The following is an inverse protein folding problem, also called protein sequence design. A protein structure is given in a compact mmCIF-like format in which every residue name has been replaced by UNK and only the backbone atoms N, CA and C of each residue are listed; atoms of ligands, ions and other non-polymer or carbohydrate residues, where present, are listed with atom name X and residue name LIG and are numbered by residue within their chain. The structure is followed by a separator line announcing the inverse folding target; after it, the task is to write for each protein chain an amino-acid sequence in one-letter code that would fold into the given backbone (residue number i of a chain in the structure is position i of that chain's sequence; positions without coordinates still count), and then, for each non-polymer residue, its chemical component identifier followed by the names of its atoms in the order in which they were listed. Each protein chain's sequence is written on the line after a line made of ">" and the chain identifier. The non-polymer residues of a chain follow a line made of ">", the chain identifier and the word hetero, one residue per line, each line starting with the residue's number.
data_IF_318331637883
#
_entry.id   IF_318331637883
#
_cell.length_a   1.000
_cell.length_b   1.000
_cell.length_c   1.000
_cell.angle_alpha   90.00
_cell.angle_beta   90.00
_cell.angle_gamma   90.00
#
_symmetry.space_group_name_H-M   'P 1'
#
loop_
_entity.id
_entity.type
_entity.pdbx_description
1 polymer ?
#
# COMPACT_ATOMS: atom_id res chain seq x y z
N UNK A 1 6.04 9.96 -25.77
CA UNK A 1 5.80 8.53 -25.72
C UNK A 1 4.76 8.25 -24.34
N UNK A 2 4.01 7.08 -24.80
CA UNK A 2 3.22 6.43 -23.46
C UNK A 2 4.14 5.64 -23.01
N UNK A 3 3.87 5.77 -21.60
CA UNK A 3 4.96 4.65 -21.30
C UNK A 3 4.23 3.44 -21.37
N UNK A 4 4.12 1.97 -21.44
CA UNK A 4 3.51 1.00 -20.96
C UNK A 4 3.02 0.72 -19.94
N UNK A 5 1.82 0.96 -19.80
CA UNK A 5 0.75 0.53 -18.55
C UNK A 5 0.57 -0.91 -18.03
N UNK A 6 0.87 -1.52 -16.74
CA UNK A 6 0.51 -2.40 -16.56
C UNK A 6 -1.14 -2.93 -16.64
N UNK A 7 -1.30 -3.92 -16.93
CA UNK A 7 -2.97 -4.33 -16.52
C UNK A 7 -2.63 -4.24 -15.05
N UNK A 8 -1.49 -4.85 -14.37
CA UNK A 8 -1.81 -5.04 -13.02
C UNK A 8 -2.30 -3.61 -11.90
N UNK A 9 -3.60 -4.47 -11.58
CA UNK A 9 -4.30 -3.21 -10.48
C UNK A 9 -3.65 -3.37 -8.93
N UNK A 10 -2.99 -2.15 -8.52
CA UNK A 10 -2.73 -2.58 -7.03
C UNK A 10 -3.46 -2.06 -6.30
N UNK A 11 -3.67 -3.13 -5.46
CA UNK A 11 -4.89 -3.22 -5.02
C UNK A 11 -4.34 -2.39 -3.54
N UNK A 12 -5.13 -1.46 -2.65
CA UNK A 12 -4.89 -1.08 -1.90
C UNK A 12 -5.83 -1.10 -0.54
N UNK A 13 -5.22 -1.89 0.73
CA UNK A 13 -6.00 -2.24 1.47
C UNK A 13 -6.22 -0.59 2.70
N UNK A 14 -7.10 -0.14 3.04
CA UNK A 14 -6.91 0.99 3.65
C UNK A 14 -7.71 0.68 4.98
N UNK A 15 -7.00 0.31 5.63
CA UNK A 15 -7.06 0.10 7.66
C UNK A 15 -7.60 1.46 7.81
N UNK A 16 -9.21 1.48 7.82
CA UNK A 16 -9.65 2.78 8.78
C UNK A 16 -10.11 1.60 10.36
N UNK A 17 -9.59 1.53 10.98
CA UNK A 17 -9.74 1.04 12.75
C UNK A 17 -10.82 1.97 13.01
N UNK A 18 -12.14 1.99 12.90
CA UNK A 18 -13.32 2.69 13.59
C UNK A 18 -13.65 2.11 15.22
N UNK A 19 -13.05 3.12 15.88
CA UNK A 19 -12.97 2.85 17.49
C UNK A 19 -14.29 3.07 17.93
N UNK A 20 -14.75 2.10 18.66
CA UNK A 20 -15.85 1.63 19.08
C UNK A 20 -16.93 2.57 20.23
N UNK A 21 -16.96 4.17 19.70
CA UNK A 21 -17.93 5.03 20.50
C UNK A 21 -18.71 5.54 19.48
N UNK A 22 -19.90 5.71 19.35
CA UNK A 22 -21.04 6.57 19.00
C UNK A 22 -20.95 7.55 19.98
N UNK A 23 -20.86 8.66 19.30
CA UNK A 23 -21.13 9.68 19.25
C UNK A 23 -21.31 11.12 18.73
N UNK A 24 -22.51 11.80 18.01
CA UNK A 24 -22.55 12.60 17.36
C UNK A 24 -21.87 14.13 17.30
N UNK A 25 -21.76 14.52 16.64
CA UNK A 25 -21.44 16.11 16.51
C UNK A 25 -19.57 15.54 16.13
N UNK A 26 -19.16 15.73 15.84
CA UNK A 26 -17.72 16.12 14.87
C UNK A 26 -17.51 14.67 13.72
N UNK A 27 -17.45 15.42 12.54
CA UNK A 27 -16.86 14.76 11.89
C UNK A 27 -15.49 14.67 11.51
N UNK A 28 -14.75 14.58 12.28
CA UNK A 28 -13.16 13.63 12.52
C UNK A 28 -12.96 12.44 12.00
N UNK A 29 -12.82 12.73 10.77
CA UNK A 29 -12.44 11.49 10.08
C UNK A 29 -11.33 10.59 10.16
N UNK A 30 -11.56 9.44 11.09
CA UNK A 30 -10.70 8.55 10.77
C UNK A 30 -10.10 8.30 9.73
N UNK A 31 -8.75 8.41 9.64
CA UNK A 31 -7.73 8.86 8.33
C UNK A 31 -8.35 7.76 7.54
N UNK A 32 -8.94 7.96 6.48
CA UNK A 32 -9.00 7.47 4.98
C UNK A 32 -7.41 7.82 4.71
N UNK A 33 -6.63 7.11 4.12
CA UNK A 33 -5.61 7.16 4.03
C UNK A 33 -5.07 7.16 2.34
N UNK A 34 -6.31 6.84 1.79
CA UNK A 34 -6.90 6.69 0.26
C UNK A 34 -7.78 7.30 0.29
N UNK A 35 -8.15 8.09 -1.08
CA UNK A 35 -9.21 8.60 -0.99
C UNK A 35 -9.74 8.41 -2.47
N UNK A 36 -10.54 7.95 -3.06
CA UNK A 36 -11.21 8.14 -4.31
C UNK A 36 -12.09 9.22 -4.67
N UNK A 37 -11.71 9.70 -5.30
CA UNK A 37 -12.22 11.01 -6.05
C UNK A 37 -13.80 10.18 -7.71
N UNK A 38 -14.31 11.12 -7.53
CA UNK A 38 -15.65 10.58 -8.58
C UNK A 38 -15.25 10.54 -9.88
N UNK A 39 -14.04 10.72 -10.53
CA UNK A 39 -13.68 10.19 -11.93
C UNK A 39 -12.16 9.22 -11.07
N UNK A 40 -12.66 8.80 -9.89
CA UNK A 40 -11.27 7.84 -9.71
C UNK A 40 -9.97 8.44 -9.62
N UNK A 41 -9.99 9.88 -9.30
CA UNK A 41 -8.63 10.33 -8.68
C UNK A 41 -8.05 9.79 -7.54
N UNK A 42 -7.15 9.12 -7.37
CA UNK A 42 -6.47 9.05 -6.05
C UNK A 42 -5.44 9.92 -5.79
N UNK A 43 -5.90 10.30 -3.78
CA UNK A 43 -5.29 10.89 -2.70
C UNK A 43 -5.05 10.20 -2.38
N UNK A 44 -3.70 10.00 -2.36
CA UNK A 44 -3.12 9.18 -0.42
C UNK A 44 -2.31 10.13 0.35
N UNK A 45 -3.15 10.40 1.48
CA UNK A 45 -3.48 11.83 2.49
C UNK A 45 -1.95 10.99 3.77
N UNK A 46 -1.83 9.50 3.68
CA UNK A 46 -1.08 8.84 4.80
C UNK A 46 0.38 9.16 5.08
N UNK A 47 0.31 9.62 6.61
CA UNK A 47 1.66 10.02 7.37
C UNK A 47 2.75 9.12 7.73
N UNK A 48 2.40 7.93 7.43
CA UNK A 48 2.96 6.81 7.31
C UNK A 48 3.29 5.72 6.50
N UNK A 49 3.93 4.69 6.98
CA UNK A 49 3.78 3.46 6.02
C UNK A 49 2.77 2.92 5.46
N UNK A 50 2.55 2.74 4.34
CA UNK A 50 1.17 2.18 3.83
C UNK A 50 1.18 1.02 2.77
N UNK A 51 0.92 0.18 3.50
CA UNK A 51 0.09 -1.52 3.01
C UNK A 51 -0.07 -1.54 1.45
N UNK A 52 -0.04 -2.28 0.70
CA UNK A 52 -0.32 -2.34 -0.54
C UNK A 52 -0.24 -4.26 -0.95
N UNK A 53 -1.29 -4.42 -1.52
CA UNK A 53 -0.99 -5.33 -2.80
C UNK A 53 -1.03 -5.69 -4.47
N UNK A 54 0.02 -5.71 -4.27
CA UNK A 54 0.43 -5.28 -5.99
C UNK A 54 0.36 -6.15 -6.82
N UNK A 55 -0.60 -7.81 -6.47
CA UNK A 55 0.09 -8.68 -7.05
C UNK A 55 -1.15 -8.89 -7.91
N UNK A 56 -1.89 -8.04 -8.52
CA UNK A 56 -3.20 -7.87 -9.38
C UNK A 56 -3.94 -8.86 -8.96
N UNK A 57 -4.10 -9.22 -7.83
CA UNK A 57 -5.22 -10.02 -7.33
C UNK A 57 -5.78 -9.59 -5.72
N UNK A 58 -7.13 -9.12 -5.90
CA UNK A 58 -7.96 -8.91 -4.76
C UNK A 58 -9.21 -9.57 -4.36
N UNK A 59 -8.82 -10.78 -4.57
CA UNK A 59 -9.53 -12.21 -3.50
C UNK A 59 -8.57 -12.42 -1.87
N UNK A 60 -7.25 -12.35 -2.29
CA UNK A 60 -6.91 -12.18 -0.65
C UNK A 60 -6.70 -11.51 -0.15
N UNK A 61 -7.08 -10.31 -0.85
CA UNK A 61 -7.17 -8.74 0.24
C UNK A 61 -8.52 -8.78 0.74
N UNK A 62 -9.54 -9.07 0.18
CA UNK A 62 -11.01 -9.38 0.51
C UNK A 62 -10.89 -10.62 1.85
N UNK A 63 -11.02 -11.83 1.87
CA UNK A 63 -10.46 -12.77 2.35
C UNK A 63 -10.23 -12.66 3.81
N UNK A 64 -8.35 -11.92 3.60
CA UNK A 64 -8.06 -11.78 4.55
C UNK A 64 -8.75 -10.90 5.69
N UNK A 65 -9.48 -9.38 4.90
CA UNK A 65 -10.30 -8.31 5.63
C UNK A 65 -11.59 -8.70 5.99
N UNK A 66 -12.31 -9.83 5.70
CA UNK A 66 -13.33 -9.80 5.85
C UNK A 66 -14.09 -8.70 5.71
N UNK A 67 -15.93 -8.31 6.61
CA UNK A 67 -16.62 -7.14 6.27
C UNK A 67 -15.95 -5.64 6.71
N UNK A 68 -15.06 -5.34 7.55
CA UNK A 68 -14.52 -4.39 8.28
C UNK A 68 -13.56 -3.46 6.79
N UNK A 69 -14.10 -2.18 6.56
CA UNK A 69 -13.86 -1.06 6.55
C UNK A 69 -14.07 -1.14 4.69
N UNK A 70 -13.34 -0.02 4.47
CA UNK A 70 -12.94 0.50 2.45
C UNK A 70 -11.89 -0.50 1.53
N UNK A 71 -12.07 -1.41 1.03
CA UNK A 71 -10.65 -1.75 0.13
C UNK A 71 -11.28 -0.83 -1.14
N UNK A 72 -10.24 0.18 -1.58
CA UNK A 72 -9.42 0.70 -2.67
C UNK A 72 -8.72 0.17 -3.67
N UNK A 73 -8.91 -0.06 -4.96
CA UNK A 73 -7.86 -0.40 -6.15
C UNK A 73 -7.50 0.94 -7.05
N UNK A 74 -6.40 0.49 -7.85
CA UNK A 74 -5.83 1.77 -8.11
C UNK A 74 -5.01 1.23 -9.42
N UNK A 75 -4.30 1.56 -10.55
CA UNK A 75 -3.26 0.92 -11.44
C UNK A 75 -2.21 2.12 -11.21
N UNK A 76 -0.83 1.47 -11.03
CA UNK A 76 0.54 1.83 -11.31
C UNK A 76 1.26 1.80 -12.35
N UNK A 77 2.12 2.73 -12.45
CA UNK A 77 3.23 2.28 -13.91
C UNK A 77 3.80 0.63 -13.76
N UNK A 78 4.10 0.10 -15.16
CA UNK A 78 4.67 -1.10 -14.59
C UNK A 78 6.26 -1.01 -14.23
N UNK A 79 6.91 0.19 -14.34
CA UNK A 79 8.41 0.45 -14.16
C UNK A 79 8.19 0.51 -12.81
N UNK A 80 7.18 1.11 -12.19
CA UNK A 80 7.31 1.49 -10.82
C UNK A 80 7.25 0.27 -9.68
N UNK A 81 6.22 -0.59 -10.39
CA UNK A 81 6.12 -2.60 -10.03
C UNK A 81 7.69 -3.04 -10.00
N UNK A 82 7.70 -2.94 -11.04
CA UNK A 82 8.87 -3.50 -11.61
C UNK A 82 10.33 -3.02 -10.02
N UNK A 83 10.43 -1.85 -10.44
CA UNK A 83 11.67 -1.19 -9.30
C UNK A 83 10.64 -1.42 -7.99
N UNK A 84 9.44 -1.33 -7.11
CA UNK A 84 9.31 -2.07 -5.90
C UNK A 84 9.55 -3.25 -5.68
N UNK A 85 9.35 -4.24 -6.54
CA UNK A 85 9.68 -5.79 -6.56
C UNK A 85 10.90 -6.10 -6.44
N UNK A 86 12.16 -5.41 -7.21
CA UNK A 86 13.59 -5.84 -6.82
C UNK A 86 14.38 -4.91 -6.16
N UNK A 87 13.96 -4.04 -5.56
CA UNK A 87 14.18 -2.80 -4.39
C UNK A 87 13.51 -3.21 -2.77
N UNK A 88 12.34 -4.11 -2.82
CA UNK A 88 12.29 -4.25 -1.52
C UNK A 88 12.84 -5.31 -0.43
N UNK A 89 13.21 -4.79 0.69
CA UNK A 89 13.75 -5.60 1.36
C UNK A 89 12.46 -6.71 2.53
N UNK A 90 13.10 -8.10 2.97
CA UNK A 90 11.93 -8.45 4.15
C UNK A 90 12.38 -7.77 4.85
N UNK A 91 10.72 -7.77 6.26
CA UNK A 91 10.82 -6.81 7.46
C UNK A 91 11.75 -7.64 8.44
N UNK A 92 11.89 -8.58 8.37
CA UNK A 92 12.91 -9.24 8.96
C UNK A 92 14.32 -9.48 8.44
N UNK A 93 15.12 -8.56 9.11
CA UNK A 93 16.79 -8.85 8.82
C UNK A 93 17.41 -10.39 7.96
N UNK A 94 16.81 -11.15 9.34
CA UNK A 94 17.34 -12.80 9.19
C UNK A 94 17.23 -13.21 7.85
N UNK A 95 16.18 -12.70 7.27
CA UNK A 95 15.42 -13.30 5.99
C UNK A 95 16.40 -12.51 4.42
N UNK A 96 17.29 -12.05 4.68
CA UNK A 96 18.23 -11.08 3.74
C UNK A 96 19.43 -11.32 3.79
N UNK A 97 20.17 -12.27 2.63
CA UNK A 97 21.70 -12.46 2.42
C UNK A 97 22.38 -11.35 3.44
N UNK A 98 22.60 -10.07 3.15
CA UNK A 98 23.18 -9.61 3.99
C UNK A 98 22.71 -8.94 5.30
N UNK A 99 21.59 -9.25 5.82
CA UNK A 99 20.97 -8.85 6.92
C UNK A 99 21.77 -9.61 8.74
N UNK A 100 22.80 -10.43 7.82
CA UNK A 100 23.93 -10.31 9.45
C UNK A 100 24.66 -9.47 9.52
N UNK A 101 25.04 -8.72 8.58
CA UNK A 101 25.71 -7.49 8.28
C UNK A 101 25.07 -5.65 9.08
N UNK A 102 23.97 -5.96 9.17
CA UNK A 102 23.40 -5.15 9.72
C UNK A 102 22.84 -5.56 11.12
N UNK A 103 22.59 -4.19 12.28
CA UNK A 103 21.89 -4.15 13.73
C UNK A 103 20.48 -4.24 13.64
N UNK A 104 19.60 -4.47 13.78
CA UNK A 104 18.06 -4.26 14.25
C UNK A 104 17.83 -2.65 13.97
N UNK A 105 18.52 -2.05 14.55
CA UNK A 105 18.52 -0.50 14.53
C UNK A 105 18.67 -0.06 12.42
N UNK A 106 19.72 -0.47 12.25
CA UNK A 106 20.16 0.08 11.02
C UNK A 106 18.97 -0.80 10.31
N UNK A 107 18.72 -1.97 9.98
CA UNK A 107 17.73 -2.58 9.54
C UNK A 107 16.54 -1.89 9.84
N UNK A 108 16.00 -1.41 10.40
CA UNK A 108 15.03 -0.19 10.22
C UNK A 108 14.55 0.77 9.98
N UNK A 109 16.01 1.89 10.14
CA UNK A 109 16.41 2.67 9.13
C UNK A 109 16.57 2.39 7.80
N UNK A 110 17.04 1.20 7.06
CA UNK A 110 16.69 0.52 5.74
C UNK A 110 15.70 0.73 5.18
N UNK A 111 14.60 0.06 6.15
CA UNK A 111 13.02 0.04 6.07
C UNK A 111 12.56 1.50 5.98
N UNK A 112 13.10 2.63 6.21
CA UNK A 112 12.20 3.87 6.26
C UNK A 112 12.87 4.29 4.40
N UNK A 113 13.48 3.61 3.99
CA UNK A 113 14.11 4.31 2.93
C UNK A 113 13.89 3.09 1.79
N UNK A 114 13.67 2.03 1.97
CA UNK A 114 13.23 0.99 0.84
C UNK A 114 11.79 0.29 1.29
N UNK A 115 11.10 -0.15 0.07
CA UNK A 115 9.81 -0.43 0.19
C UNK A 115 10.06 -1.79 1.28
N UNK A 116 9.11 -2.57 2.21
CA UNK A 116 9.52 -3.82 2.66
C UNK A 116 8.04 -5.10 2.28
N UNK A 117 8.86 -6.17 2.07
CA UNK A 117 7.95 -7.09 1.84
C UNK A 117 7.64 -7.19 3.38
N UNK A 118 6.32 -6.59 3.31
CA UNK A 118 4.95 -6.92 4.65
C UNK A 118 4.42 -8.36 5.55
N UNK A 119 4.94 -9.63 4.65
CA UNK A 119 4.76 -11.08 5.21
C UNK A 119 4.27 -11.89 4.12
N UNK A 120 5.23 -12.88 3.45
CA UNK A 120 5.12 -13.59 2.22
C UNK A 120 4.14 -14.41 2.37
N UNK A 121 4.03 -15.00 3.43
CA UNK A 121 3.46 -16.04 3.99
C UNK A 121 1.78 -15.76 3.71
N UNK A 122 1.22 -14.86 3.80
CA UNK A 122 -0.04 -14.21 4.09
C UNK A 122 -0.46 -14.03 1.99
N UNK A 123 0.60 -13.26 1.61
CA UNK A 123 0.31 -13.55 -0.04
C UNK A 123 1.96 -12.83 -0.74
N UNK A 124 1.77 -13.24 -2.21
CA UNK A 124 2.69 -12.61 -2.41
C UNK A 124 2.60 -11.52 -3.46
N UNK A 125 3.42 -10.50 -3.30
CA UNK A 125 3.79 -8.97 -3.69
C UNK A 125 2.56 -8.41 -3.15
N UNK A 126 3.06 -8.54 -1.13
CA UNK A 126 2.47 -7.60 -0.44
C UNK A 126 3.65 -6.96 0.36
N UNK A 127 3.35 -5.34 0.00
CA UNK A 127 4.22 -3.83 0.07
C UNK A 127 4.12 -3.37 0.85
N UNK A 128 4.70 -3.11 2.17
CA UNK A 128 5.10 -1.48 2.56
C UNK A 128 5.42 -0.38 2.14
N UNK A 129 4.93 0.41 1.88
CA UNK A 129 5.99 1.76 1.05
C UNK A 129 5.67 2.75 2.28
N UNK A 130 6.72 3.05 2.30
CA UNK A 130 7.30 4.31 3.83
C UNK A 130 6.97 5.80 3.31
N UNK A 131 6.74 6.37 3.98
CA UNK A 131 6.14 7.59 4.51
C UNK A 131 7.07 8.56 3.21
N UNK A 132 8.28 8.26 2.91
CA UNK A 132 9.63 8.70 2.26
C UNK A 132 9.14 8.93 0.77
N UNK A 133 8.85 7.47 0.11
CA UNK A 133 8.49 7.26 -1.24
C UNK A 133 6.97 7.05 -1.16
N UNK A 134 6.01 7.70 -0.89
CA UNK A 134 4.76 8.47 -1.24
C UNK A 134 4.93 9.27 -2.21
N UNK A 135 5.46 9.90 -2.40
CA UNK A 135 5.64 10.91 -3.40
C UNK A 135 5.50 10.71 -4.58
N UNK A 136 6.64 9.51 -4.97
CA UNK A 136 6.82 8.70 -5.92
C UNK A 136 5.73 7.29 -6.27
N UNK A 137 5.40 7.24 -5.46
CA UNK A 137 4.24 6.67 -5.36
C UNK A 137 2.88 7.19 -5.84
N UNK A 138 2.58 8.18 -5.57
CA UNK A 138 1.30 9.14 -6.07
C UNK A 138 2.06 9.63 -7.53
N UNK A 139 2.75 9.61 -7.82
CA UNK A 139 3.52 10.33 -9.28
C UNK A 139 3.47 9.07 -10.86
N UNK A 140 3.33 7.54 -9.79
CA UNK A 140 3.00 6.40 -10.33
C UNK A 140 1.88 6.46 -10.50
N UNK A 141 0.93 6.96 -10.10
CA UNK A 141 -0.77 6.12 -10.46
C UNK A 141 -1.32 6.62 -11.54
N UNK A 142 -1.98 5.80 -11.91
CA UNK A 142 -2.52 6.05 -13.32
C UNK A 142 -3.97 6.68 -13.06
N UNK A 143 -3.63 7.87 -13.51
CA UNK A 143 -4.61 8.94 -13.82
C UNK A 143 -6.21 8.36 -13.77
N UNK A 144 -7.36 8.60 -12.85
CA UNK A 144 -8.64 7.98 -13.00
C UNK A 144 -8.65 6.79 -12.99
N UNK A 145 -7.63 5.87 -12.72
CA UNK A 145 -7.90 4.40 -12.11
C UNK A 145 -8.57 3.92 -11.23
N UNK A 146 -8.41 4.83 -9.88
CA UNK A 146 -8.92 5.01 -8.73
C UNK A 146 -10.67 3.67 -8.57
N UNK A 147 -10.90 2.96 -7.71
CA UNK A 147 -12.23 2.42 -7.42
C UNK A 147 -12.40 2.12 -6.22
N UNK A 148 -13.42 2.08 -5.40
CA UNK A 148 -13.73 1.35 -4.58
C UNK A 148 -14.37 -0.08 -4.49
N UNK A 149 -13.76 -0.70 -3.81
CA UNK A 149 -13.76 -2.32 -4.17
C UNK A 149 -14.89 -3.07 -3.54
N UNK A 150 -14.78 -2.31 -1.99
CA UNK A 150 -15.80 -2.56 -0.71
C UNK A 150 -15.88 -1.42 -0.05
N UNK A 151 -17.08 -0.56 0.22
CA UNK A 151 -17.14 0.26 1.40
C UNK A 151 -17.36 -0.20 2.67
N UNK A 152 -16.85 0.30 4.05
CA UNK A 152 -16.71 0.10 5.03
C UNK A 152 -17.75 0.60 6.04
#
# INVERSE_FOLDING_TARGET
>A
MSLPVSDAAVIATISAKRDGKNLATEKTSLSQRIHIGENGEVTITAKGKLYLNMSGNIKHTLEYRGDGGQIASFKISEDYLVKVRESARPQNKDDHPDGDASTRTEWKGLLQEYPEISDPTKGKDLYGIPAKLLNELRDNIIKGSGRVEQEG
#
